data_IF_433794698422
#
_entry.id   IF_433794698422
#
_cell.length_a   1.000
_cell.length_b   1.000
_cell.length_c   1.000
_cell.angle_alpha   90.00
_cell.angle_beta   90.00
_cell.angle_gamma   90.00
#
_symmetry.space_group_name_H-M   'P 1'
#
loop_
_entity.id
_entity.type
_entity.pdbx_description
1 polymer ?
#
# COMPACT_ATOMS: atom_id res chain seq x y z
N UNK A 1 0.03 -0.02 -2.39
CA UNK A 1 0.31 -0.78 -1.32
C UNK A 1 1.67 -0.03 -0.65
N UNK A 2 1.33 -0.17 0.89
CA UNK A 2 2.29 0.18 1.97
C UNK A 2 3.62 -0.71 2.11
N UNK A 3 4.41 -1.04 2.25
CA UNK A 3 5.57 -1.73 2.43
C UNK A 3 4.87 -2.85 3.13
N UNK A 4 5.43 -4.52 2.89
CA UNK A 4 4.81 -6.21 3.20
C UNK A 4 4.56 -5.92 4.49
N UNK A 5 5.21 -5.73 5.57
CA UNK A 5 5.06 -5.69 6.64
C UNK A 5 4.35 -4.98 6.99
N UNK A 6 4.42 -3.31 7.03
CA UNK A 6 2.47 -2.43 7.25
C UNK A 6 1.41 -3.25 6.64
N UNK A 7 1.78 -3.97 5.42
CA UNK A 7 0.37 -4.15 4.87
C UNK A 7 -0.14 -5.15 5.92
N UNK A 8 0.84 -5.98 6.05
CA UNK A 8 0.55 -7.73 7.50
C UNK A 8 -0.23 -6.77 8.27
N UNK A 9 0.66 -5.76 9.42
CA UNK A 9 0.08 -5.14 10.54
C UNK A 9 -1.20 -4.81 10.37
N UNK A 10 -1.06 -3.78 8.93
CA UNK A 10 -3.11 -3.03 8.99
C UNK A 10 -3.91 -3.93 8.68
N UNK A 11 -3.44 -5.70 8.56
CA UNK A 11 -4.54 -6.40 8.11
C UNK A 11 -4.88 -7.31 8.96
N UNK A 12 -5.37 -6.65 10.54
CA UNK A 12 -5.72 -6.86 11.24
C UNK A 12 -6.83 -6.27 12.05
N UNK A 13 -8.08 -6.51 11.51
CA UNK A 13 -8.95 -5.41 11.62
C UNK A 13 -9.90 -6.28 12.23
N UNK A 14 -11.69 -5.87 12.08
CA UNK A 14 -12.98 -6.85 12.81
C UNK A 14 -13.16 -7.64 12.27
N UNK A 15 -12.80 -8.08 11.31
CA UNK A 15 -12.85 -9.50 10.44
C UNK A 15 -11.96 -9.28 9.33
N UNK A 16 -10.89 -10.00 10.09
CA UNK A 16 -9.73 -10.77 9.46
C UNK A 16 -9.55 -12.40 9.74
N UNK A 17 -9.03 -13.27 8.77
CA UNK A 17 -9.05 -14.57 8.98
C UNK A 17 -7.81 -14.60 10.01
N UNK A 18 -7.89 -16.26 10.91
CA UNK A 18 -6.85 -16.79 11.66
C UNK A 18 -5.72 -16.81 10.88
N UNK A 19 -6.26 -17.39 9.63
CA UNK A 19 -4.61 -17.54 8.86
C UNK A 19 -4.85 -17.04 7.43
N UNK A 20 -3.19 -16.65 7.01
CA UNK A 20 -2.87 -15.89 6.34
C UNK A 20 -1.76 -16.78 5.70
N UNK A 21 -2.18 -16.83 4.25
CA UNK A 21 -1.55 -17.95 3.01
C UNK A 21 -1.20 -16.62 1.96
N UNK A 22 0.04 -17.26 1.20
CA UNK A 22 0.19 -16.25 0.21
C UNK A 22 0.69 -17.09 -0.69
N UNK A 23 0.25 -17.09 -2.60
CA UNK A 23 0.33 -18.24 -3.36
C UNK A 23 1.79 -18.47 -3.88
N UNK A 24 2.25 -19.46 -4.20
CA UNK A 24 3.84 -18.85 -4.62
C UNK A 24 3.75 -18.21 -6.13
N UNK A 25 4.98 -18.07 -6.68
CA UNK A 25 5.06 -17.06 -8.12
C UNK A 25 4.23 -17.96 -8.84
N UNK A 26 3.10 -17.10 -9.74
CA UNK A 26 3.15 -18.20 -10.70
C UNK A 26 1.50 -19.23 -10.43
N UNK A 27 1.24 -19.02 -9.24
CA UNK A 27 0.71 -20.12 -8.88
C UNK A 27 -0.74 -18.80 -8.06
N UNK A 28 -2.07 -19.71 -8.17
CA UNK A 28 -2.82 -18.94 -7.53
C UNK A 28 -4.07 -20.12 -6.91
N UNK A 29 -4.94 -19.42 -5.71
CA UNK A 29 -5.63 -20.27 -5.26
C UNK A 29 -6.68 -20.86 -5.75
N UNK A 30 -7.30 -22.04 -6.30
CA UNK A 30 -8.29 -21.88 -6.78
C UNK A 30 -9.07 -22.79 -5.25
N UNK A 31 -10.45 -22.34 -5.29
CA UNK A 31 -11.63 -22.87 -4.32
C UNK A 31 -12.28 -23.56 -5.48
N UNK A 32 -13.24 -24.79 -4.88
CA UNK A 32 -14.42 -25.47 -5.16
C UNK A 32 -15.21 -24.68 -5.85
N UNK A 33 -16.10 -25.03 -6.93
CA UNK A 33 -16.67 -24.61 -7.66
C UNK A 33 -16.02 -23.09 -9.09
N UNK A 34 -15.10 -22.85 -8.40
CA UNK A 34 -14.26 -21.59 -9.21
C UNK A 34 -13.22 -22.44 -10.56
N UNK A 35 -12.63 -22.01 -10.99
CA UNK A 35 -11.61 -21.69 -12.18
C UNK A 35 -10.04 -21.27 -11.97
N UNK A 36 -9.44 -21.82 -12.15
CA UNK A 36 -7.88 -21.24 -12.08
C UNK A 36 -7.87 -19.78 -13.81
N UNK A 37 -7.73 -19.10 -13.11
CA UNK A 37 -7.50 -17.86 -14.26
C UNK A 37 -6.11 -17.96 -15.10
N UNK A 38 -6.48 -18.47 -16.57
CA UNK A 38 -5.06 -18.83 -17.54
C UNK A 38 -4.67 -16.80 -17.88
N UNK A 39 -4.79 -16.20 -17.34
CA UNK A 39 -4.46 -15.19 -17.98
C UNK A 39 -3.64 -14.34 -17.25
N UNK A 40 -3.56 -14.78 -16.09
CA UNK A 40 -3.26 -14.32 -14.58
C UNK A 40 -4.08 -13.56 -13.91
N UNK A 41 -3.07 -13.73 -12.41
CA UNK A 41 -4.26 -13.00 -11.32
C UNK A 41 -2.63 -12.36 -10.20
N UNK A 42 -3.45 -11.42 -9.07
CA UNK A 42 -2.37 -10.60 -8.34
C UNK A 42 -3.45 -10.70 -6.79
N UNK A 43 -2.38 -9.74 -5.83
CA UNK A 43 -2.83 -10.00 -4.76
C UNK A 43 -1.89 -10.99 -3.75
N UNK A 44 -0.86 -11.50 -4.83
CA UNK A 44 -0.01 -12.28 -3.10
C UNK A 44 1.07 -10.91 -2.77
N UNK A 45 1.61 -11.52 -1.78
CA UNK A 45 3.07 -10.58 -0.93
C UNK A 45 3.95 -10.66 -1.75
N UNK A 46 3.94 -10.75 -2.86
CA UNK A 46 5.46 -11.03 -3.90
C UNK A 46 5.67 -9.50 -4.72
N UNK A 47 6.95 -8.79 -4.48
CA UNK A 47 7.21 -7.56 -4.89
C UNK A 47 7.09 -7.36 -6.32
N UNK A 48 6.41 -8.27 -7.03
CA UNK A 48 5.73 -8.12 -8.63
C UNK A 48 4.11 -7.87 -8.37
N UNK A 49 3.57 -8.19 -7.47
CA UNK A 49 2.36 -8.04 -7.46
C UNK A 49 2.14 -6.54 -6.28
N UNK A 50 3.38 -5.90 -5.82
CA UNK A 50 3.02 -5.05 -4.54
C UNK A 50 4.03 -3.65 -5.47
N UNK A 51 4.33 -3.52 -6.29
CA UNK A 51 5.23 -2.52 -7.14
C UNK A 51 4.36 -2.10 -7.97
N UNK A 52 4.01 -1.09 -8.03
CA UNK A 52 3.63 -0.19 -9.41
C UNK A 52 3.85 1.43 -9.32
N UNK A 53 4.24 1.86 -10.83
CA UNK A 53 5.03 2.74 -11.09
C UNK A 53 4.08 4.27 -10.73
N UNK A 54 5.09 5.17 -9.82
CA UNK A 54 4.61 6.64 -9.98
C UNK A 54 4.84 7.24 -11.18
N UNK A 55 4.25 7.75 -11.35
CA UNK A 55 4.29 9.01 -12.87
C UNK A 55 4.33 10.42 -12.36
N UNK A 56 4.62 11.62 -12.20
CA UNK A 56 3.90 12.88 -12.34
C UNK A 56 4.49 13.72 -12.69
N UNK A 57 3.77 14.82 -13.19
CA UNK A 57 4.45 15.94 -13.66
C UNK A 57 3.64 17.27 -13.29
N UNK A 58 4.59 18.12 -13.42
CA UNK A 58 4.09 19.49 -12.84
C UNK A 58 3.90 19.71 -11.10
N UNK A 59 5.08 19.11 -10.46
CA UNK A 59 5.36 18.91 -9.14
C UNK A 59 5.61 20.59 -8.91
N UNK A 60 5.51 20.96 -7.96
CA UNK A 60 6.25 22.44 -7.34
C UNK A 60 7.95 22.13 -6.51
N UNK A 61 8.50 23.49 -7.18
CA UNK A 61 9.76 23.41 -6.40
C UNK A 61 9.88 22.97 -4.89
N UNK A 62 10.71 22.61 -4.60
CA UNK A 62 11.74 22.19 -3.39
C UNK A 62 10.59 21.04 -2.86
N UNK A 63 9.82 20.45 -3.32
CA UNK A 63 9.47 19.26 -2.95
C UNK A 63 10.08 18.15 -2.99
N UNK A 64 11.06 17.42 -1.65
CA UNK A 64 11.20 16.00 -1.58
C UNK A 64 10.84 15.05 -1.50
N UNK A 65 10.91 14.49 -2.48
CA UNK A 65 10.12 12.92 -2.23
C UNK A 65 11.29 11.93 -2.26
N UNK A 66 10.49 11.08 -1.29
CA UNK A 66 11.64 9.65 -0.62
C UNK A 66 12.03 9.18 -1.93
N UNK A 67 13.68 7.90 -2.27
CA UNK A 67 13.40 7.55 -3.19
C UNK A 67 12.82 6.24 -3.76
N UNK A 68 12.09 5.74 -2.67
CA UNK A 68 11.14 4.80 -2.54
C UNK A 68 9.37 5.23 -1.97
N UNK A 69 8.64 5.86 -3.59
CA UNK A 69 7.68 6.34 -2.81
C UNK A 69 6.87 4.68 -2.88
N UNK A 70 5.99 4.88 -1.95
CA UNK A 70 4.34 4.07 -1.36
C UNK A 70 3.19 4.59 -1.81
N UNK A 71 2.23 3.99 -2.54
CA UNK A 71 0.73 3.98 -3.06
C UNK A 71 0.75 5.21 -1.87
N UNK A 72 0.42 4.57 -0.81
CA UNK A 72 -0.16 5.47 0.77
C UNK A 72 0.91 6.55 0.64
N UNK A 73 1.51 6.94 -0.18
CA UNK A 73 2.29 8.33 0.57
C UNK A 73 1.39 9.56 -0.63
N UNK A 74 0.63 8.89 -1.43
CA UNK A 74 0.04 9.82 -2.82
C UNK A 74 -1.20 10.77 -2.00
N UNK A 75 -1.18 10.07 -1.41
CA UNK A 75 -2.48 10.92 -0.36
C UNK A 75 -1.46 12.50 0.50
N UNK A 76 -0.62 12.00 1.21
CA UNK A 76 -0.21 12.95 1.97
C UNK A 76 0.89 14.03 1.08
N UNK A 77 1.46 13.16 -0.41
CA UNK A 77 1.77 14.50 -1.76
C UNK A 77 0.92 15.16 -1.99
N UNK A 78 -0.30 14.96 -2.41
CA UNK A 78 -1.57 15.62 -2.83
C UNK A 78 -1.76 16.98 -1.56
N UNK A 79 -2.00 16.36 -0.49
CA UNK A 79 -2.04 17.35 0.78
C UNK A 79 -0.95 18.47 0.70
N UNK A 80 0.13 17.99 0.49
CA UNK A 80 1.69 18.96 0.61
C UNK A 80 1.20 20.37 -0.87
N UNK A 81 1.17 19.18 -1.63
CA UNK A 81 0.66 20.23 -3.37
C UNK A 81 -0.45 21.11 -2.61
N UNK A 82 -1.21 20.53 -1.78
CA UNK A 82 -2.73 21.64 -2.08
C UNK A 82 -2.40 22.65 -0.99
N UNK A 83 -0.91 22.48 0.18
CA UNK A 83 -0.84 23.79 1.22
C UNK A 83 -1.72 23.13 2.01
N UNK A 84 -2.33 21.94 2.39
CA UNK A 84 -3.29 21.29 2.93
C UNK A 84 -2.01 20.40 4.34
N UNK A 85 -1.90 20.74 5.75
CA UNK A 85 -1.47 19.91 6.38
C UNK A 85 -1.40 17.95 6.70
N UNK A 86 -0.28 17.23 5.63
CA UNK A 86 -1.15 15.72 5.81
C UNK A 86 -1.08 15.16 7.44
N UNK A 87 -1.80 14.21 7.45
CA UNK A 87 -2.01 13.60 9.00
C UNK A 87 -0.23 12.93 9.63
N UNK A 88 0.51 13.04 8.58
CA UNK A 88 1.80 12.26 8.93
C UNK A 88 2.65 12.80 7.41
N UNK A 89 4.30 12.90 7.53
CA UNK A 89 5.07 13.24 6.45
C UNK A 89 4.98 11.87 5.43
N UNK A 90 5.30 12.67 4.05
CA UNK A 90 5.45 11.60 2.83
C UNK A 90 6.82 10.66 3.35
N UNK A 91 6.41 9.71 2.86
CA UNK A 91 7.66 8.40 3.24
C UNK A 91 7.43 7.93 5.01
N UNK A 92 6.93 8.73 5.84
CA UNK A 92 6.17 8.23 7.02
C UNK A 92 5.40 6.62 6.99
N UNK A 93 6.25 6.46 8.23
CA UNK A 93 4.82 5.19 8.49
C UNK A 93 3.82 4.89 8.83
N UNK A 94 2.38 4.82 8.34
CA UNK A 94 1.03 4.92 8.57
C UNK A 94 0.87 4.55 10.02
N UNK A 95 1.66 3.50 10.78
CA UNK A 95 1.43 3.06 11.71
C UNK A 95 2.04 3.22 12.77
N UNK A 96 3.47 4.04 12.74
CA UNK A 96 4.03 4.65 13.62
C UNK A 96 3.83 6.35 14.12
N UNK A 97 2.73 6.58 13.28
CA UNK A 97 2.88 7.88 12.92
C UNK A 97 1.23 8.63 13.12
N UNK A 98 0.63 7.78 13.62
CA UNK A 98 -1.19 7.87 13.88
C UNK A 98 -1.08 9.38 14.61
N UNK A 99 -1.94 10.12 14.46
CA UNK A 99 -2.22 11.53 15.24
C UNK A 99 -3.07 10.69 16.36
N UNK A 100 -2.60 11.03 17.58
CA UNK A 100 -3.83 10.74 18.76
C UNK A 100 -5.19 11.46 17.99
N UNK A 101 -6.23 10.88 17.78
CA UNK A 101 -7.34 11.92 17.60
C UNK A 101 -7.45 12.24 18.90
N UNK A 102 -7.37 13.25 19.23
CA UNK A 102 -8.23 14.58 20.79
C UNK A 102 -9.31 13.83 20.97
N UNK A 103 -9.93 12.97 21.22
CA UNK A 103 -10.95 12.44 22.27
C UNK A 103 -11.34 13.34 23.23
#
# INVERSE_FOLDING_TARGET
YPNAFERIATSFFEVTGHLWVTARLGKEFCLPETGANSKGSHGSLHREDSTAPLIVAGLPDGLDLPERMRAVDIAPLCMEILGIRPPRPIGASPIKNRLETDT
#
